data_IF_761551846517
#
_entry.id   IF_761551846517
#
_cell.length_a   1.000
_cell.length_b   1.000
_cell.length_c   1.000
_cell.angle_alpha   90.00
_cell.angle_beta   90.00
_cell.angle_gamma   90.00
#
_symmetry.space_group_name_H-M   'P 1'
#
loop_
_entity.id
_entity.type
_entity.pdbx_description
1 polymer ?
#
# COMPACT_ATOMS: atom_id res chain seq x y z
N UNK A 1 38.60 -23.61 -20.68
CA UNK A 1 38.39 -23.01 -19.15
C UNK A 1 37.35 -24.07 -18.50
N UNK A 2 37.98 -25.21 -17.63
CA UNK A 2 36.97 -26.31 -17.32
C UNK A 2 36.46 -25.76 -15.82
N UNK A 3 35.56 -25.29 -15.52
CA UNK A 3 34.72 -24.80 -14.40
C UNK A 3 34.53 -25.87 -13.57
N UNK A 4 34.99 -25.54 -12.67
CA UNK A 4 35.04 -26.75 -11.20
C UNK A 4 33.51 -26.83 -10.39
N UNK A 5 33.26 -28.24 -10.63
CA UNK A 5 31.93 -28.11 -10.11
C UNK A 5 31.53 -27.42 -8.53
N UNK A 6 32.48 -27.40 -7.83
CA UNK A 6 32.06 -26.41 -6.79
C UNK A 6 31.88 -25.37 -6.73
N UNK A 7 32.59 -24.20 -8.02
CA UNK A 7 31.67 -22.98 -8.28
C UNK A 7 30.61 -22.84 -8.91
N UNK A 8 30.30 -23.99 -9.80
CA UNK A 8 28.79 -24.58 -9.83
C UNK A 8 27.65 -24.51 -8.93
N UNK A 9 28.00 -25.21 -8.02
CA UNK A 9 26.89 -25.35 -6.72
C UNK A 9 27.42 -23.75 -5.88
N UNK A 10 28.57 -23.20 -6.08
CA UNK A 10 28.20 -21.71 -5.19
C UNK A 10 27.08 -20.86 -5.92
N UNK A 11 27.47 -21.16 -7.09
CA UNK A 11 26.54 -19.56 -7.71
C UNK A 11 25.33 -20.19 -8.20
N UNK A 12 25.08 -21.56 -7.89
CA UNK A 12 23.33 -22.17 -8.09
C UNK A 12 22.71 -21.88 -6.47
N UNK A 13 23.94 -22.28 -5.56
CA UNK A 13 23.03 -21.48 -4.07
C UNK A 13 23.15 -20.05 -4.39
N UNK A 14 23.86 -19.31 -4.43
CA UNK A 14 23.87 -17.88 -4.58
C UNK A 14 22.20 -17.56 -5.23
N UNK A 15 22.23 -17.99 -6.52
CA UNK A 15 20.64 -18.17 -7.26
C UNK A 15 19.80 -17.91 -6.57
N UNK A 16 19.52 -19.13 -5.98
CA UNK A 16 18.24 -19.48 -4.93
C UNK A 16 18.54 -18.91 -3.69
N UNK A 17 19.03 -18.18 -3.32
CA UNK A 17 19.02 -17.01 -2.04
C UNK A 17 18.20 -15.49 -2.49
N UNK A 18 18.62 -15.42 -3.55
CA UNK A 18 18.26 -14.26 -4.68
C UNK A 18 16.87 -14.23 -4.92
N UNK A 19 16.67 -15.46 -4.91
CA UNK A 19 14.56 -15.64 -5.42
C UNK A 19 13.82 -16.07 -4.20
N UNK A 20 14.34 -15.79 -2.98
CA UNK A 20 13.52 -15.92 -1.55
C UNK A 20 12.89 -13.84 -1.92
N UNK A 21 11.81 -14.20 -2.52
CA UNK A 21 10.78 -12.94 -2.77
C UNK A 21 9.84 -13.94 -1.97
N UNK A 22 9.55 -12.39 -0.84
CA UNK A 22 8.85 -12.95 0.35
C UNK A 22 7.38 -13.07 0.23
N UNK A 23 6.71 -14.32 0.70
CA UNK A 23 5.37 -14.73 1.02
C UNK A 23 4.62 -14.58 2.07
N UNK A 24 5.27 -13.78 2.82
CA UNK A 24 5.19 -12.89 4.33
C UNK A 24 3.82 -12.43 4.20
N UNK A 25 3.92 -11.46 2.86
CA UNK A 25 2.01 -10.69 3.38
C UNK A 25 1.23 -11.04 2.94
N UNK A 26 0.70 -12.40 2.09
CA UNK A 26 0.09 -13.36 1.29
C UNK A 26 -1.26 -13.42 2.59
N UNK A 27 -0.84 -13.54 4.03
CA UNK A 27 -1.88 -13.87 5.34
C UNK A 27 -1.88 -12.34 6.09
N UNK A 28 -1.74 -11.25 5.51
CA UNK A 28 -1.85 -10.08 6.47
C UNK A 28 -3.46 -9.73 6.23
N UNK A 29 -4.42 -10.47 7.25
CA UNK A 29 -5.93 -10.46 7.48
C UNK A 29 -5.51 -8.60 7.37
N UNK A 30 -6.17 -8.21 6.21
CA UNK A 30 -6.17 -6.90 5.81
C UNK A 30 -7.45 -5.94 6.61
N UNK A 31 -6.76 -5.43 7.71
CA UNK A 31 -7.22 -4.73 8.47
C UNK A 31 -7.43 -3.40 7.54
N UNK A 32 -8.71 -3.55 7.09
CA UNK A 32 -9.40 -2.75 6.11
C UNK A 32 -9.61 -1.05 6.61
N UNK A 33 -9.29 -0.87 7.39
CA UNK A 33 -9.32 0.20 7.99
C UNK A 33 -8.04 1.06 7.30
N UNK A 34 -7.67 0.82 6.20
CA UNK A 34 -7.18 1.95 5.67
C UNK A 34 -8.07 3.02 5.10
N UNK A 35 -7.31 4.06 5.86
CA UNK A 35 -8.45 5.79 5.23
C UNK A 35 -8.77 5.94 3.92
N UNK A 36 -9.94 6.25 3.50
CA UNK A 36 -10.35 6.47 2.19
C UNK A 36 -10.38 7.40 2.56
N UNK A 37 -10.04 8.50 1.56
CA UNK A 37 -9.99 9.72 1.27
C UNK A 37 -11.13 9.73 0.52
N UNK A 38 -12.45 10.60 0.20
CA UNK A 38 -13.66 10.50 -0.94
C UNK A 38 -13.20 11.02 -2.08
N UNK A 39 -12.22 11.88 -2.28
CA UNK A 39 -11.13 12.35 -3.65
C UNK A 39 -10.73 11.57 -3.70
N UNK A 40 -9.73 10.64 -2.90
CA UNK A 40 -8.71 9.82 -3.35
C UNK A 40 -9.62 8.77 -4.09
N UNK A 41 -10.23 7.98 -3.58
CA UNK A 41 -11.15 7.12 -4.23
C UNK A 41 -11.93 7.67 -5.59
N UNK A 42 -12.81 8.87 -5.63
CA UNK A 42 -13.18 9.73 -7.20
C UNK A 42 -11.84 9.50 -7.80
N UNK A 43 -10.38 9.94 -7.30
CA UNK A 43 -9.31 9.75 -8.55
C UNK A 43 -8.99 8.45 -8.87
N UNK A 44 -9.57 7.14 -8.68
CA UNK A 44 -9.17 5.94 -8.86
C UNK A 44 -8.12 5.41 -8.74
N UNK A 45 -7.42 5.84 -7.18
CA UNK A 45 -6.24 5.79 -6.53
C UNK A 45 -4.67 6.86 -7.39
N UNK A 46 -5.01 7.65 -8.14
CA UNK A 46 -4.32 8.65 -8.52
C UNK A 46 -3.75 9.83 -7.57
N UNK A 47 -4.72 9.41 -6.53
CA UNK A 47 -4.02 10.50 -5.88
C UNK A 47 -2.99 11.07 -5.17
N UNK A 48 -2.18 9.94 -5.33
CA UNK A 48 -0.67 9.87 -4.52
C UNK A 48 -0.02 10.72 -5.38
N UNK A 49 -0.18 10.76 -6.69
CA UNK A 49 0.70 11.66 -7.25
C UNK A 49 0.57 13.48 -7.30
N UNK A 50 -0.83 13.76 -6.43
CA UNK A 50 -0.81 14.98 -6.48
C UNK A 50 -0.71 15.04 -4.59
N UNK A 51 -1.37 14.50 -3.55
CA UNK A 51 -1.58 14.87 -2.16
C UNK A 51 -1.49 16.12 -1.85
N UNK A 52 -1.84 16.74 -2.09
CA UNK A 52 -2.02 18.18 -2.11
C UNK A 52 -2.83 19.18 -0.97
N UNK A 53 -3.54 18.10 0.07
CA UNK A 53 -4.95 18.27 0.91
C UNK A 53 -4.39 17.11 2.29
N UNK A 54 -5.13 17.59 2.94
CA UNK A 54 -5.42 16.62 4.59
C UNK A 54 -5.10 15.05 4.48
N UNK A 55 -5.43 14.48 3.18
CA UNK A 55 -5.99 13.25 3.13
C UNK A 55 -4.17 12.87 2.50
N UNK A 56 -2.93 13.19 2.11
CA UNK A 56 -2.01 13.15 2.07
C UNK A 56 -1.34 12.69 3.17
N UNK A 57 -1.61 12.36 4.55
CA UNK A 57 -1.01 11.86 5.70
C UNK A 57 -1.36 10.65 5.08
N UNK A 58 -2.29 9.79 4.79
CA UNK A 58 -1.94 8.29 4.36
C UNK A 58 -2.14 7.80 3.26
N UNK A 59 -2.00 9.39 2.23
CA UNK A 59 -1.72 8.66 0.66
C UNK A 59 0.27 8.87 0.43
N UNK A 60 0.60 10.06 0.58
CA UNK A 60 1.83 10.35 0.02
C UNK A 60 2.24 11.78 0.75
N UNK A 61 2.82 11.74 2.04
CA UNK A 61 3.18 12.95 3.31
C UNK A 61 3.77 13.84 2.41
N UNK A 62 5.09 13.62 1.89
CA UNK A 62 5.68 14.28 0.79
C UNK A 62 4.82 15.54 0.25
N UNK A 63 3.48 15.23 -0.57
CA UNK A 63 2.76 16.45 -0.52
C UNK A 63 2.58 17.11 0.11
N UNK A 64 2.44 17.03 1.76
CA UNK A 64 2.16 17.71 2.66
C UNK A 64 2.84 18.96 2.71
N UNK A 65 4.49 18.88 2.09
CA UNK A 65 5.29 20.08 2.04
C UNK A 65 5.13 21.10 1.29
N UNK A 66 3.47 21.47 0.00
CA UNK A 66 3.22 21.39 -0.45
C UNK A 66 2.11 22.80 -0.13
N UNK A 67 1.58 22.33 1.07
CA UNK A 67 0.68 23.31 1.30
C UNK A 67 1.21 24.09 2.29
N UNK A 68 1.33 25.53 1.71
CA UNK A 68 2.08 26.78 2.19
C UNK A 68 0.93 27.70 3.58
N UNK A 69 -0.26 27.54 3.65
CA UNK A 69 -1.04 28.26 4.56
C UNK A 69 -1.42 27.10 5.53
N UNK A 70 -1.92 28.00 6.43
CA UNK A 70 -3.03 26.95 7.36
C UNK A 70 -4.55 26.49 6.60
N UNK A 71 -4.74 24.95 6.59
CA UNK A 71 -5.43 24.08 5.92
C UNK A 71 -6.32 23.31 7.17
N UNK A 72 -7.73 23.51 7.26
CA UNK A 72 -8.78 22.79 7.32
C UNK A 72 -10.06 21.91 6.48
N UNK A 73 -9.65 20.93 6.86
CA UNK A 73 -10.04 19.92 6.02
C UNK A 73 -11.79 18.93 7.08
N UNK A 74 -12.78 19.77 6.46
CA UNK A 74 -14.15 18.74 6.78
C UNK A 74 -14.43 17.49 6.21
N UNK A 75 -14.57 16.51 6.45
CA UNK A 75 -14.34 15.14 6.00
C UNK A 75 -15.65 14.52 6.48
N UNK A 76 -16.68 14.06 5.32
CA UNK A 76 -17.75 12.98 6.15
C UNK A 76 -17.32 11.90 6.49
N UNK A 77 -17.66 11.05 7.85
CA UNK A 77 -17.61 10.33 8.08
C UNK A 77 -17.92 9.05 7.46
N UNK A 78 -17.26 8.09 6.97
CA UNK A 78 -17.97 7.10 6.06
C UNK A 78 -17.96 6.37 6.70
N UNK A 79 -19.36 5.47 6.71
CA UNK A 79 -19.55 3.87 6.89
C UNK A 79 -19.33 2.83 5.87
N UNK A 80 -18.12 2.09 5.70
CA UNK A 80 -18.48 1.41 4.74
C UNK A 80 -19.27 0.15 5.43
N UNK A 81 -20.22 -0.53 4.64
CA UNK A 81 -20.91 -1.82 5.68
C UNK A 81 -19.93 -2.84 5.01
N UNK A 82 -19.28 -3.70 5.94
CA UNK A 82 -19.07 -4.88 6.12
C UNK A 82 -19.69 -6.01 5.12
N UNK A 83 -19.41 -7.23 4.65
CA UNK A 83 -20.04 -7.81 3.92
C UNK A 83 -21.15 -9.16 4.95
N UNK A 84 -20.68 -8.75 6.35
CA UNK A 84 -20.98 -9.08 7.52
C UNK A 84 -22.51 -8.63 7.73
N UNK A 85 -22.24 -7.13 7.90
CA UNK A 85 -23.50 -6.16 7.92
C UNK A 85 -24.69 -6.50 6.92
N UNK A 86 -23.74 -6.30 5.36
CA UNK A 86 -24.93 -6.18 4.45
C UNK A 86 -25.69 -7.70 4.65
N UNK A 87 -24.89 -9.06 4.96
CA UNK A 87 -25.54 -10.19 5.26
C UNK A 87 -26.98 -10.26 6.29
N UNK A 88 -26.59 -9.34 7.50
CA UNK A 88 -27.50 -9.36 8.36
C UNK A 88 -28.56 -8.12 8.22
N UNK A 89 -28.42 -7.22 7.28
CA UNK A 89 -29.45 -6.44 7.20
C UNK A 89 -30.72 -6.71 5.87
N UNK A 90 -30.41 -7.89 5.27
CA UNK A 90 -31.49 -8.60 3.90
C UNK A 90 -32.22 -9.28 5.13
#
# INVERSE_FOLDING_TARGET
MRISNGYLIFVLVFIILLFQTDNILANAENWDFQYRGVRAMGMGNAFGAVSDDGDAFYYNPSGLTSIRKFRLDLQPVRVIPTEVFYNETK
#
